data_IF_461600353645
#
_entry.id   IF_461600353645
#
_cell.length_a   1.000
_cell.length_b   1.000
_cell.length_c   1.000
_cell.angle_alpha   90.00
_cell.angle_beta   90.00
_cell.angle_gamma   90.00
#
_symmetry.space_group_name_H-M   'P 1'
#
loop_
_entity.id
_entity.type
_entity.pdbx_description
1 polymer ?
#
# COMPACT_ATOMS: atom_id res chain seq x y z
N UNK A 1 -20.21 4.20 -21.15
CA UNK A 1 -19.48 4.38 -20.20
C UNK A 1 -20.15 4.89 -19.08
N UNK A 2 -19.30 4.67 -18.07
CA UNK A 2 -19.88 4.53 -16.65
C UNK A 2 -19.25 5.66 -16.02
N UNK A 3 -18.64 6.87 -16.29
CA UNK A 3 -17.75 7.99 -15.88
C UNK A 3 -17.91 9.25 -16.68
N UNK A 4 -18.33 10.15 -15.93
CA UNK A 4 -18.09 11.79 -16.20
C UNK A 4 -17.40 12.58 -17.24
N UNK A 5 -16.14 11.70 -17.13
CA UNK A 5 -15.07 12.18 -18.22
C UNK A 5 -14.29 11.02 -18.81
N UNK A 6 -14.12 11.36 -20.25
CA UNK A 6 -13.11 10.12 -20.62
C UNK A 6 -11.83 10.56 -20.76
N UNK A 7 -11.43 9.48 -20.96
CA UNK A 7 -9.69 9.86 -21.26
C UNK A 7 -9.29 9.96 -22.88
N UNK A 8 -8.27 10.97 -22.86
CA UNK A 8 -7.54 11.76 -23.77
C UNK A 8 -6.67 10.78 -24.06
N UNK A 9 -6.47 9.42 -25.17
CA UNK A 9 -5.07 8.49 -25.22
C UNK A 9 -4.26 9.19 -26.38
N UNK A 10 -4.53 9.92 -27.20
CA UNK A 10 -3.88 10.95 -27.72
C UNK A 10 -2.67 12.03 -26.92
N UNK A 11 -2.94 12.50 -25.84
CA UNK A 11 -2.58 13.25 -25.06
C UNK A 11 -1.90 12.15 -23.82
N UNK A 12 -2.28 10.97 -23.64
CA UNK A 12 -1.30 10.52 -23.10
C UNK A 12 0.00 10.30 -23.24
N UNK A 13 0.98 10.55 -22.35
CA UNK A 13 2.36 10.23 -22.45
C UNK A 13 2.66 9.98 -20.78
N UNK A 14 3.18 8.65 -21.06
CA UNK A 14 3.63 7.50 -19.44
C UNK A 14 4.49 8.77 -18.77
N UNK A 15 4.15 8.72 -17.89
CA UNK A 15 5.31 9.23 -16.43
C UNK A 15 5.07 10.66 -16.41
N UNK A 16 4.73 11.38 -17.74
CA UNK A 16 4.71 12.76 -17.48
C UNK A 16 3.30 13.33 -17.28
N UNK A 17 2.14 12.62 -18.51
CA UNK A 17 0.87 13.28 -18.62
C UNK A 17 -0.15 12.47 -18.82
N UNK A 18 -1.41 12.62 -17.98
CA UNK A 18 -3.06 12.29 -18.35
C UNK A 18 -3.73 13.18 -18.42
N UNK A 19 -4.85 13.39 -19.55
CA UNK A 19 -5.55 13.72 -19.76
C UNK A 19 -6.82 13.40 -19.99
N UNK A 20 -8.12 13.96 -19.53
CA UNK A 20 -9.58 14.04 -19.44
C UNK A 20 -10.73 14.69 -19.80
N UNK A 21 -11.54 14.95 -20.83
CA UNK A 21 -12.15 15.65 -20.98
C UNK A 21 -13.34 15.20 -20.54
N UNK A 22 -14.58 16.30 -20.22
CA UNK A 22 -15.60 15.83 -19.89
C UNK A 22 -16.58 15.21 -20.79
N UNK A 23 -17.37 14.21 -20.73
CA UNK A 23 -18.18 13.13 -21.43
C UNK A 23 -19.62 13.74 -21.25
N UNK A 24 -20.29 14.71 -22.11
CA UNK A 24 -21.67 15.27 -22.58
C UNK A 24 -22.71 14.41 -22.59
N UNK A 25 -22.62 13.16 -22.82
CA UNK A 25 -23.74 12.59 -22.99
C UNK A 25 -23.65 11.37 -21.56
N UNK A 26 -22.81 11.29 -20.68
CA UNK A 26 -23.19 11.36 -19.17
C UNK A 26 -24.29 11.15 -18.39
N UNK A 27 -25.33 10.98 -18.17
CA UNK A 27 -26.23 11.37 -16.71
C UNK A 27 -25.87 10.90 -15.57
N UNK A 28 -25.58 11.91 -14.88
CA UNK A 28 -25.91 11.51 -13.65
C UNK A 28 -27.06 11.11 -12.72
N UNK A 29 -26.57 9.83 -12.17
CA UNK A 29 -27.67 9.70 -11.42
C UNK A 29 -28.04 11.16 -10.08
N UNK A 30 -29.34 10.88 -9.19
CA UNK A 30 -29.70 12.21 -8.56
C UNK A 30 -29.18 11.80 -7.20
N UNK A 31 -28.89 10.60 -6.96
CA UNK A 31 -28.27 10.34 -5.23
C UNK A 31 -27.36 11.31 -4.84
N UNK A 32 -26.83 11.74 -3.70
CA UNK A 32 -25.98 12.25 -3.15
C UNK A 32 -24.84 11.17 -3.69
N UNK A 33 -23.44 11.81 -4.43
CA UNK A 33 -21.89 11.31 -4.33
C UNK A 33 -21.78 10.49 -2.89
N UNK A 34 -21.23 9.28 -2.99
CA UNK A 34 -20.99 8.63 -2.18
C UNK A 34 -19.53 7.60 -2.77
N UNK A 35 -18.36 8.18 -2.18
CA UNK A 35 -17.16 7.77 -3.19
C UNK A 35 -17.45 7.41 -4.57
N UNK A 36 -17.55 6.24 -5.10
CA UNK A 36 -17.46 5.76 -6.46
C UNK A 36 -19.18 5.83 -6.56
N UNK A 37 -20.28 5.95 -5.68
CA UNK A 37 -21.39 5.84 -5.81
C UNK A 37 -22.16 6.72 -5.93
N UNK A 38 -23.56 7.06 -5.76
CA UNK A 38 -24.58 8.01 -6.50
C UNK A 38 -24.17 8.86 -7.63
N UNK A 39 -24.54 10.14 -7.71
CA UNK A 39 -24.59 11.14 -8.76
C UNK A 39 -23.37 11.60 -9.09
N UNK A 40 -22.64 11.70 -10.19
CA UNK A 40 -21.12 12.08 -10.09
C UNK A 40 -21.49 13.23 -11.59
N UNK A 41 -21.18 14.24 -10.99
CA UNK A 41 -21.25 15.92 -11.64
C UNK A 41 -19.94 16.34 -12.59
N UNK A 42 -19.60 16.53 -13.41
CA UNK A 42 -18.39 17.36 -14.36
C UNK A 42 -18.84 18.51 -14.01
N UNK A 43 -18.17 19.20 -12.96
CA UNK A 43 -18.23 20.75 -13.16
C UNK A 43 -17.01 21.14 -14.26
N UNK A 44 -15.79 20.76 -14.34
CA UNK A 44 -14.70 20.92 -15.31
C UNK A 44 -15.09 20.48 -17.05
N UNK A 45 -14.43 21.10 -17.84
CA UNK A 45 -14.19 20.46 -19.29
C UNK A 45 -13.29 19.83 -19.01
N UNK A 46 -12.43 19.76 -18.69
CA UNK A 46 -10.99 19.22 -18.17
C UNK A 46 -10.35 19.07 -17.33
N UNK A 47 -9.67 17.92 -17.17
CA UNK A 47 -8.99 17.05 -16.17
C UNK A 47 -7.43 17.03 -16.59
N UNK A 48 -6.35 17.21 -15.77
CA UNK A 48 -5.21 17.11 -16.10
C UNK A 48 -4.35 16.64 -15.27
N UNK A 49 -3.57 15.30 -14.77
CA UNK A 49 -2.44 15.18 -14.34
C UNK A 49 -1.21 15.11 -14.85
N UNK A 50 -0.74 16.15 -14.31
CA UNK A 50 0.85 16.10 -14.38
C UNK A 50 1.99 16.01 -13.34
N UNK A 51 2.62 15.01 -13.89
CA UNK A 51 3.96 13.91 -13.23
C UNK A 51 4.84 15.15 -13.06
N UNK A 52 5.22 15.40 -11.70
CA UNK A 52 6.07 16.93 -11.01
C UNK A 52 7.31 15.63 -10.16
N UNK A 53 8.58 15.49 -10.72
CA UNK A 53 9.01 14.53 -9.78
C UNK A 53 9.62 15.23 -9.14
N UNK A 54 10.00 16.32 -9.00
CA UNK A 54 10.21 17.22 -8.03
C UNK A 54 9.33 17.88 -6.74
N UNK A 55 9.56 16.88 -5.51
CA UNK A 55 8.16 17.16 -4.75
C UNK A 55 7.91 18.69 -4.56
N UNK A 56 9.23 19.68 -3.78
CA UNK A 56 9.52 20.92 -3.86
C UNK A 56 9.15 22.07 -4.61
N UNK A 57 8.93 21.80 -6.50
CA UNK A 57 8.42 22.01 -7.33
C UNK A 57 7.01 21.66 -7.33
N UNK A 58 6.43 20.71 -7.07
CA UNK A 58 5.12 20.51 -6.96
C UNK A 58 4.45 20.98 -6.29
N UNK A 59 4.82 21.93 -4.98
CA UNK A 59 4.53 22.46 -3.48
C UNK A 59 4.44 23.67 -4.21
N UNK A 60 5.07 24.21 -4.56
CA UNK A 60 5.92 25.82 -5.33
C UNK A 60 4.57 25.84 -6.87
N UNK A 61 4.28 25.15 -7.57
CA UNK A 61 3.35 25.04 -8.57
C UNK A 61 2.13 25.08 -7.84
N UNK A 62 1.91 24.26 -6.46
CA UNK A 62 0.74 24.81 -6.32
C UNK A 62 0.40 25.67 -5.56
N UNK A 63 1.28 26.63 -4.58
CA UNK A 63 1.36 27.47 -4.28
C UNK A 63 1.55 29.26 -4.82
N UNK A 64 1.75 28.74 -6.31
CA UNK A 64 1.20 30.30 -7.55
C UNK A 64 0.15 29.93 -8.32
N UNK A 65 -0.52 28.86 -8.02
CA UNK A 65 -1.49 28.53 -8.53
C UNK A 65 -1.42 27.92 -10.01
N UNK A 66 -0.61 27.21 -10.68
CA UNK A 66 0.26 26.67 -12.07
C UNK A 66 -0.55 25.30 -11.55
N UNK A 67 -1.05 24.50 -10.56
CA UNK A 67 -1.87 23.42 -9.92
C UNK A 67 -2.71 23.75 -9.08
N UNK A 68 -3.64 22.73 -9.35
CA UNK A 68 -5.13 23.33 -8.34
C UNK A 68 -5.14 22.01 -7.24
N UNK A 69 -4.39 20.83 -7.67
CA UNK A 69 -4.34 19.92 -6.29
C UNK A 69 -3.05 19.24 -6.27
N UNK A 70 -2.10 19.07 -5.47
CA UNK A 70 -1.16 18.23 -4.85
C UNK A 70 -1.56 16.60 -4.63
N UNK A 71 -1.70 15.31 -5.17
CA UNK A 71 -2.64 14.44 -4.65
C UNK A 71 -1.76 13.93 -3.36
N UNK A 72 -0.42 13.80 -3.57
CA UNK A 72 0.62 12.77 -2.33
C UNK A 72 1.61 13.55 -1.78
N UNK A 73 1.34 14.75 -0.95
CA UNK A 73 2.50 15.78 -0.53
C UNK A 73 3.44 14.71 0.46
N UNK A 74 4.53 14.82 0.40
CA UNK A 74 5.43 15.35 0.96
C UNK A 74 5.27 15.26 2.69
N UNK A 75 5.89 14.36 3.32
CA UNK A 75 5.06 14.50 4.98
C UNK A 75 6.31 15.82 5.55
N UNK A 76 7.13 16.56 5.11
CA UNK A 76 8.12 17.42 5.32
C UNK A 76 7.79 18.94 4.95
N UNK A 77 7.17 18.69 3.78
CA UNK A 77 6.11 20.19 2.77
C UNK A 77 4.48 20.31 3.88
N UNK A 78 4.45 19.61 4.23
CA UNK A 78 2.82 19.94 5.32
C UNK A 78 3.19 21.19 5.72
N UNK A 79 3.97 21.52 6.54
CA UNK A 79 3.91 22.55 7.54
C UNK A 79 4.33 23.82 6.73
N UNK A 80 4.94 23.49 5.26
CA UNK A 80 5.18 24.53 4.26
C UNK A 80 3.61 25.16 3.49
N UNK A 81 3.16 24.21 2.87
CA UNK A 81 2.22 24.13 2.53
C UNK A 81 0.53 24.86 3.90
N UNK A 82 0.56 24.24 5.03
CA UNK A 82 -0.63 24.63 5.60
C UNK A 82 -0.34 26.47 6.14
N UNK A 83 1.11 26.96 6.09
CA UNK A 83 0.41 28.36 6.02
C UNK A 83 0.49 28.77 5.06
N UNK A 84 0.01 28.27 4.19
CA UNK A 84 -0.54 29.48 2.79
C UNK A 84 -2.24 29.13 2.85
N UNK A 85 -2.69 30.65 3.24
CA UNK A 85 -3.88 30.47 3.45
C UNK A 85 -4.74 30.36 2.52
N UNK A 86 -4.07 30.45 1.30
CA UNK A 86 -5.10 29.53 0.29
C UNK A 86 -4.98 28.31 -0.29
N UNK A 87 -4.54 27.21 0.55
CA UNK A 87 -4.05 25.79 0.35
C UNK A 87 -5.26 25.27 2.09
N UNK A 88 -6.20 23.90 1.14
CA UNK A 88 -6.45 23.49 2.10
C UNK A 88 -5.38 21.80 2.36
N UNK A 89 -5.24 21.83 3.22
CA UNK A 89 -4.99 20.09 3.45
C UNK A 89 -5.61 18.87 4.42
N UNK A 90 -5.85 17.94 3.13
CA UNK A 90 -6.88 16.60 3.80
C UNK A 90 -6.52 15.56 3.67
N UNK A 91 -6.75 14.55 3.67
CA UNK A 91 -6.12 13.10 3.44
C UNK A 91 -6.46 12.38 2.38
N UNK A 92 -5.74 12.07 1.35
CA UNK A 92 -6.45 11.41 0.23
C UNK A 92 -7.03 10.30 0.24
N UNK A 93 -6.73 9.79 1.37
CA UNK A 93 -7.81 8.64 1.48
C UNK A 93 -7.83 8.75 3.03
N UNK A 94 -9.00 8.41 3.36
CA UNK A 94 -9.44 8.17 4.86
C UNK A 94 -9.63 7.12 5.49
N UNK A 95 -9.28 5.89 5.03
CA UNK A 95 -8.95 4.87 5.81
C UNK A 95 -7.79 4.52 5.78
N UNK A 96 -7.01 5.00 5.34
CA UNK A 96 -5.39 4.68 5.26
C UNK A 96 -5.04 4.02 4.19
N UNK A 97 -3.27 3.61 3.96
CA UNK A 97 -2.89 2.54 3.35
C UNK A 97 -2.08 1.52 4.34
N UNK A 98 -2.56 0.69 4.19
CA UNK A 98 -1.55 -0.73 4.95
C UNK A 98 -0.51 -0.94 4.07
N UNK A 99 0.79 -0.62 4.79
CA UNK A 99 2.00 -1.36 4.29
C UNK A 99 2.01 -3.04 4.49
N UNK A 100 2.70 -2.99 3.36
CA UNK A 100 3.31 -4.58 3.20
C UNK A 100 4.83 -4.98 2.94
N UNK A 101 5.42 -5.52 3.44
CA UNK A 101 6.21 -6.30 3.32
C UNK A 101 6.48 -7.51 2.70
N UNK A 102 6.43 -8.21 1.79
CA UNK A 102 5.97 -9.16 0.73
C UNK A 102 8.05 -9.79 0.27
N UNK A 103 8.00 -11.25 0.72
CA UNK A 103 8.64 -11.95 0.16
C UNK A 103 7.79 -12.71 -1.28
N UNK A 104 8.85 -13.28 -1.68
CA UNK A 104 9.22 -13.90 -2.67
C UNK A 104 9.11 -15.61 -2.07
N UNK A 105 8.38 -16.13 -2.31
CA UNK A 105 7.98 -17.66 -1.67
C UNK A 105 8.41 -19.19 -3.03
N UNK A 106 8.72 -18.77 -3.99
CA UNK A 106 9.74 -19.56 -4.85
C UNK A 106 11.18 -19.53 -4.44
N UNK A 107 11.79 -19.03 -4.21
CA UNK A 107 13.23 -19.14 -4.00
C UNK A 107 13.85 -18.73 -2.48
N UNK A 108 15.12 -19.49 -2.07
CA UNK A 108 15.62 -18.94 -1.15
C UNK A 108 15.57 -17.78 -1.03
N UNK A 109 16.16 -16.98 0.34
CA UNK A 109 15.58 -17.36 1.64
C UNK A 109 14.50 -17.65 2.07
N UNK A 110 13.39 -16.93 0.83
CA UNK A 110 12.13 -16.89 1.35
C UNK A 110 11.07 -17.60 1.29
N UNK A 111 11.42 -19.50 0.15
CA UNK A 111 10.74 -20.20 0.49
C UNK A 111 10.74 -21.12 1.59
N UNK A 112 11.61 -20.51 2.84
CA UNK A 112 11.27 -21.40 4.49
C UNK A 112 10.53 -20.05 5.05
N UNK A 113 9.38 -21.08 5.41
CA UNK A 113 8.71 -20.10 6.61
C UNK A 113 9.27 -19.93 7.74
N UNK A 114 10.59 -20.77 8.42
CA UNK A 114 11.07 -20.14 9.87
C UNK A 114 12.19 -19.40 9.33
N UNK A 115 12.21 -18.76 8.34
CA UNK A 115 13.07 -17.26 7.75
C UNK A 115 11.76 -16.22 8.03
N UNK A 116 11.16 -16.62 7.08
CA UNK A 116 10.15 -15.22 7.46
C UNK A 116 9.20 -14.97 8.50
N UNK A 117 9.17 -16.12 9.84
CA UNK A 117 8.85 -15.92 10.73
C UNK A 117 9.89 -15.41 11.82
N UNK A 118 11.04 -15.47 11.65
CA UNK A 118 12.43 -14.59 12.07
C UNK A 118 12.31 -13.55 11.79
N UNK A 119 12.14 -13.12 10.64
CA UNK A 119 12.10 -11.33 9.90
C UNK A 119 10.73 -10.80 10.56
N UNK A 120 9.91 -11.82 10.79
CA UNK A 120 8.79 -11.31 11.34
C UNK A 120 8.61 -10.44 12.61
N UNK A 121 9.20 -11.79 13.56
CA UNK A 121 9.92 -11.03 14.82
C UNK A 121 10.58 -10.02 15.12
N UNK A 122 11.26 -9.93 13.93
CA UNK A 122 12.46 -8.13 14.40
C UNK A 122 11.40 -7.14 13.56
N UNK A 123 10.29 -7.03 12.88
CA UNK A 123 9.72 -5.59 12.97
C UNK A 123 8.95 -5.31 13.79
N UNK A 124 9.22 -4.12 13.49
CA UNK A 124 8.58 -2.77 14.19
C UNK A 124 7.69 -1.80 13.95
N UNK A 125 6.54 -2.04 13.47
CA UNK A 125 5.90 -1.01 12.73
C UNK A 125 5.87 0.00 13.07
N UNK A 126 6.40 0.40 14.19
CA UNK A 126 6.91 1.93 14.22
C UNK A 126 7.88 2.44 13.62
N UNK A 127 8.80 2.19 13.09
CA UNK A 127 10.41 2.21 12.18
C UNK A 127 9.58 2.39 10.80
N UNK A 128 8.49 1.79 10.49
CA UNK A 128 8.14 2.04 8.90
C UNK A 128 7.24 3.09 8.46
N UNK A 129 6.52 3.18 9.64
CA UNK A 129 5.30 4.22 9.82
C UNK A 129 6.07 5.31 10.02
N UNK A 130 6.65 5.55 10.90
CA UNK A 130 7.32 7.25 11.07
C UNK A 130 8.74 7.76 9.46
N UNK A 131 8.88 6.30 8.88
CA UNK A 131 9.90 6.82 7.98
C UNK A 131 8.96 7.13 6.66
N UNK A 132 8.01 6.70 6.44
CA UNK A 132 7.05 7.24 5.66
C UNK A 132 5.73 8.79 6.03
N UNK A 133 6.22 9.04 7.37
CA UNK A 133 4.99 10.42 7.79
C UNK A 133 5.93 11.32 8.61
N UNK A 134 7.36 11.15 8.03
CA UNK A 134 8.09 12.09 8.92
C UNK A 134 8.23 11.96 10.63
N UNK A 135 7.95 10.80 11.01
CA UNK A 135 7.34 10.83 12.73
C UNK A 135 6.21 11.32 13.04
N UNK A 136 4.88 11.69 12.25
CA UNK A 136 3.51 12.46 12.39
C UNK A 136 3.21 11.84 13.00
N UNK A 137 3.35 11.12 14.13
CA UNK A 137 2.24 10.25 15.21
C UNK A 137 0.72 9.79 14.75
N UNK A 138 0.12 10.77 14.55
CA UNK A 138 -0.74 11.25 14.01
C UNK A 138 -1.87 10.33 12.73
N UNK A 139 -0.44 10.57 11.78
CA UNK A 139 -0.46 10.09 10.65
C UNK A 139 -0.44 8.87 10.33
N UNK A 140 -0.36 7.68 11.30
CA UNK A 140 -0.37 6.18 10.98
C UNK A 140 -0.72 5.35 12.41
N UNK A 141 -0.79 4.28 12.09
CA UNK A 141 -1.46 3.39 13.39
C UNK A 141 -0.83 1.97 13.30
N UNK A 142 0.04 1.62 14.52
CA UNK A 142 0.46 0.18 14.17
C UNK A 142 -0.78 -0.62 14.46
N UNK A 143 -0.97 -1.76 13.81
CA UNK A 143 -1.82 -2.82 13.72
C UNK A 143 -0.96 -4.21 13.34
N UNK A 144 -1.60 -4.76 14.22
CA UNK A 144 -0.96 -6.61 14.52
C UNK A 144 -1.88 -7.60 13.98
N UNK A 145 -2.53 -7.07 13.04
CA UNK A 145 -3.46 -7.73 12.49
C UNK A 145 -3.11 -7.82 10.36
N UNK A 146 -3.72 -8.96 10.13
CA UNK A 146 -3.81 -9.07 8.71
C UNK A 146 -4.60 -8.12 8.07
N UNK A 147 -5.90 -7.82 9.03
CA UNK A 147 -6.84 -7.07 8.03
C UNK A 147 -7.22 -5.73 9.04
N UNK A 148 -7.81 -4.74 8.45
CA UNK A 148 -7.42 -3.18 8.67
C UNK A 148 -7.80 -2.99 10.11
N UNK A 149 -7.32 -2.89 11.14
CA UNK A 149 -7.79 -2.55 12.81
C UNK A 149 -8.74 -1.56 12.91
N UNK A 150 -9.59 -1.81 13.67
CA UNK A 150 -10.98 -0.62 13.75
C UNK A 150 -11.88 -1.40 12.93
N UNK A 151 -11.93 -2.15 12.23
CA UNK A 151 -12.79 -3.00 11.65
C UNK A 151 -13.50 -4.40 11.78
N UNK A 152 -14.37 -4.88 11.37
CA UNK A 152 -14.85 -6.24 12.38
C UNK A 152 -13.98 -7.42 12.32
N UNK A 153 -13.06 -7.50 11.24
CA UNK A 153 -11.97 -8.47 10.87
C UNK A 153 -10.72 -8.23 11.49
N UNK A 154 -10.31 -6.74 11.75
CA UNK A 154 -9.33 -6.24 12.43
C UNK A 154 -9.13 -6.26 13.79
N UNK A 155 -8.94 -8.16 14.41
CA UNK A 155 -8.27 -8.26 15.99
C UNK A 155 -6.60 -8.36 15.94
N UNK A 156 -6.58 -7.74 16.62
CA UNK A 156 -4.77 -8.16 16.85
C UNK A 156 -4.52 -9.27 17.53
N UNK A 157 -4.22 -10.48 16.62
CA UNK A 157 -3.10 -11.77 16.55
C UNK A 157 -2.16 -11.93 16.56
N UNK A 158 -1.76 -11.26 16.17
CA UNK A 158 0.06 -10.86 15.61
C UNK A 158 0.98 -10.51 17.01
N UNK A 159 0.64 -10.23 18.26
CA UNK A 159 1.62 -10.15 18.70
C UNK A 159 2.44 -10.50 19.44
N UNK A 160 2.80 -12.11 19.42
CA UNK A 160 3.11 -13.19 19.40
C UNK A 160 4.21 -13.52 18.29
N UNK A 161 3.91 -12.75 17.50
CA UNK A 161 4.63 -13.28 16.15
C UNK A 161 5.57 -11.92 15.67
N UNK A 162 5.31 -10.80 16.31
CA UNK A 162 5.66 -9.31 15.72
C UNK A 162 6.02 -8.64 17.49
N UNK A 163 7.48 -9.13 18.16
CA UNK A 163 7.73 -8.29 19.22
C UNK A 163 9.07 -7.12 18.81
N UNK A 164 9.07 -6.70 17.67
CA UNK A 164 10.35 -6.20 17.22
C UNK A 164 11.78 -6.76 18.08
N UNK A 165 11.74 -7.74 18.38
CA UNK A 165 12.66 -8.54 19.14
C UNK A 165 13.98 -9.15 18.25
N UNK A 166 14.80 -8.32 17.70
CA UNK A 166 16.06 -8.52 16.95
C UNK A 166 16.61 -9.35 17.72
N UNK A 167 17.32 -9.87 18.96
CA UNK A 167 18.17 -10.85 19.66
C UNK A 167 17.05 -12.17 19.34
N UNK A 168 15.61 -12.54 19.68
CA UNK A 168 15.16 -13.52 19.76
C UNK A 168 15.08 -14.09 17.57
N UNK A 169 15.24 -12.81 17.15
CA UNK A 169 14.96 -12.94 15.74
C UNK A 169 16.01 -13.64 14.70
N UNK A 170 17.19 -12.85 16.27
CA UNK A 170 18.45 -13.59 15.09
C UNK A 170 18.73 -15.21 15.57
N UNK A 171 18.26 -15.64 16.86
CA UNK A 171 18.37 -16.97 17.66
C UNK A 171 17.36 -17.77 16.07
N UNK A 172 16.09 -17.37 16.17
CA UNK A 172 15.22 -17.80 14.96
C UNK A 172 15.68 -18.18 13.36
N UNK A 173 16.43 -17.10 13.30
CA UNK A 173 17.66 -16.81 11.76
C UNK A 173 18.11 -17.96 11.81
N UNK A 174 19.46 -17.86 13.01
CA UNK A 174 20.25 -19.62 13.16
C UNK A 174 19.51 -20.76 13.84
N UNK A 175 18.58 -20.84 13.97
CA UNK A 175 17.68 -22.11 14.01
C UNK A 175 17.01 -22.52 12.98
N UNK A 176 16.93 -21.11 11.99
CA UNK A 176 16.16 -21.40 10.91
C UNK A 176 16.48 -22.92 9.41
N UNK A 177 17.95 -22.80 9.66
CA UNK A 177 18.84 -23.57 8.45
C UNK A 177 19.01 -22.83 7.52
N UNK A 178 18.85 -21.36 7.69
CA UNK A 178 19.99 -20.09 6.92
C UNK A 178 21.03 -20.20 6.56
N UNK A 179 21.79 -20.60 5.72
CA UNK A 179 23.01 -21.09 5.04
C UNK A 179 24.11 -19.34 4.82
N UNK A 180 23.17 -18.56 4.89
CA UNK A 180 23.68 -17.33 4.24
C UNK A 180 22.96 -17.46 2.84
N UNK A 181 22.17 -17.36 1.70
CA UNK A 181 21.74 -17.14 0.93
C UNK A 181 21.61 -15.92 1.01
N UNK A 182 21.68 -15.50 -0.47
CA UNK A 182 21.65 -13.65 -0.63
C UNK A 182 20.03 -13.47 -1.03
N UNK A 183 19.56 -12.70 0.07
CA UNK A 183 18.23 -11.42 -0.28
C UNK A 183 18.61 -10.50 -1.24
N UNK A 184 17.64 -10.71 -2.22
CA UNK A 184 17.67 -9.33 -2.96
C UNK A 184 16.38 -8.91 -2.87
N UNK A 185 16.78 -7.29 -2.03
CA UNK A 185 15.17 -6.44 -1.90
C UNK A 185 15.41 -5.04 -2.55
N UNK A 186 14.09 -5.10 -3.44
CA UNK A 186 13.99 -4.14 -4.19
C UNK A 186 12.91 -3.12 -3.64
N UNK A 187 13.79 -1.55 -3.82
CA UNK A 187 13.57 -0.64 -3.17
C UNK A 187 13.51 0.19 -4.34
N UNK A 188 12.06 1.23 -4.46
CA UNK A 188 11.90 2.45 -5.37
C UNK A 188 12.49 3.57 -5.22
N UNK A 189 13.23 4.45 -5.81
CA UNK A 189 13.49 5.41 -5.13
C UNK A 189 12.99 6.69 -5.68
N UNK A 190 12.22 7.04 -6.35
CA UNK A 190 10.75 8.12 -7.46
C UNK A 190 9.46 7.46 -6.15
N UNK A 191 9.57 6.74 -5.27
CA UNK A 191 7.96 6.34 -4.67
C UNK A 191 8.20 6.79 -3.07
N UNK A 192 7.92 8.28 -2.54
CA UNK A 192 8.11 8.52 -1.28
C UNK A 192 7.23 7.61 -0.16
N UNK A 193 6.39 7.08 -1.08
CA UNK A 193 4.95 5.78 -0.14
C UNK A 193 6.01 4.85 -0.20
N UNK A 194 6.86 4.30 -0.52
CA UNK A 194 7.17 2.87 -0.27
C UNK A 194 8.80 2.83 -0.36
N UNK A 195 9.78 3.44 -0.89
CA UNK A 195 11.37 3.62 -1.05
C UNK A 195 11.42 3.72 0.79
N UNK A 196 10.95 4.29 1.37
CA UNK A 196 12.12 4.66 3.35
C UNK A 196 11.21 3.55 3.76
N UNK A 197 10.29 2.11 2.98
CA UNK A 197 10.53 1.26 4.13
C UNK A 197 11.70 -0.04 3.36
N UNK A 198 12.17 0.60 2.35
CA UNK A 198 13.19 -0.10 1.93
C UNK A 198 14.28 0.03 2.66
N UNK A 199 14.80 1.15 2.88
CA UNK A 199 15.56 1.40 4.14
C UNK A 199 15.75 0.91 5.27
N UNK A 200 14.39 1.07 6.07
CA UNK A 200 14.17 -0.14 7.22
C UNK A 200 14.32 -1.67 6.90
N UNK A 201 13.90 -1.97 6.34
CA UNK A 201 14.11 -3.65 5.98
C UNK A 201 15.40 -3.99 5.72
N UNK A 202 16.39 -3.00 5.16
CA UNK A 202 17.80 -3.13 4.33
C UNK A 202 18.54 -3.26 5.83
N UNK A 203 18.51 -2.50 6.83
CA UNK A 203 18.68 -2.20 7.93
C UNK A 203 18.35 -3.49 8.94
N UNK A 204 17.36 -4.05 9.13
CA UNK A 204 16.78 -5.01 9.82
C UNK A 204 17.29 -6.60 9.41
N UNK A 205 17.10 -6.24 7.84
CA UNK A 205 17.77 -7.98 7.87
C UNK A 205 19.58 -7.91 7.65
N UNK A 206 20.19 -6.90 8.01
CA UNK A 206 21.64 -6.91 8.41
C UNK A 206 21.43 -6.84 9.68
N UNK A 207 20.71 -6.46 10.35
CA UNK A 207 20.70 -6.67 12.25
C UNK A 207 20.56 -8.02 12.78
N UNK A 208 19.91 -8.73 11.51
CA UNK A 208 19.58 -10.23 12.06
C UNK A 208 20.72 -10.91 11.70
N UNK A 209 21.37 -10.48 10.67
CA UNK A 209 22.53 -11.33 10.42
C UNK A 209 22.32 -12.03 8.97
N UNK A 210 21.38 -11.32 8.16
CA UNK A 210 20.86 -11.90 6.56
C UNK A 210 21.97 -11.20 5.41
N UNK A 211 22.28 -11.86 4.67
CA UNK A 211 23.02 -11.56 3.79
C UNK A 211 22.10 -10.43 2.51
N UNK A 212 21.65 -9.23 3.05
CA UNK A 212 20.60 -8.75 1.90
C UNK A 212 21.59 -7.25 0.61
N UNK A 213 21.18 -7.49 -0.20
CA UNK A 213 21.75 -6.65 -1.37
C UNK A 213 20.32 -5.99 -1.46
N UNK A 214 20.47 -4.38 -1.61
CA UNK A 214 19.49 -3.56 -1.99
C UNK A 214 19.51 -3.13 -3.67
N UNK A 215 18.40 -3.34 -4.30
CA UNK A 215 18.43 -2.18 -5.66
C UNK A 215 17.46 -1.71 -5.55
N UNK A 216 18.11 -0.56 -5.45
CA UNK A 216 17.44 0.37 -5.61
C UNK A 216 16.94 1.17 -7.07
N UNK A 217 16.19 1.61 -7.50
CA UNK A 217 16.06 1.47 -8.80
C UNK A 217 14.09 2.67 -8.85
N UNK A 218 13.87 2.92 -10.06
CA UNK A 218 12.56 3.69 -10.44
C UNK A 218 11.57 2.37 -9.31
N UNK A 219 10.58 3.12 -9.59
CA UNK A 219 8.84 2.09 -9.28
C UNK A 219 8.65 1.36 -10.69
N UNK A 220 8.71 1.68 -11.47
CA UNK A 220 8.34 0.81 -13.16
C UNK A 220 9.15 -0.07 -13.75
N UNK A 221 10.43 0.03 -13.07
CA UNK A 221 11.45 -0.94 -12.68
C UNK A 221 11.02 -2.06 -11.98
N UNK A 222 10.98 -1.39 -10.71
CA UNK A 222 10.55 -2.58 -9.13
C UNK A 222 9.11 -3.23 -10.14
N UNK A 223 8.32 -2.47 -10.77
CA UNK A 223 6.62 -3.13 -11.09
C UNK A 223 7.53 -4.42 -12.36
N UNK A 224 8.01 -3.89 -12.87
CA UNK A 224 8.14 -5.36 -14.05
C UNK A 224 9.13 -6.19 -13.14
N UNK A 225 10.41 -5.71 -12.62
CA UNK A 225 11.36 -7.23 -11.93
C UNK A 225 9.90 -7.73 -10.96
N UNK A 226 9.32 -7.11 -10.52
CA UNK A 226 8.39 -7.71 -9.20
C UNK A 226 7.47 -9.24 -10.09
N UNK A 227 7.75 -8.97 -11.40
CA UNK A 227 6.77 -10.28 -12.07
C UNK A 227 7.96 -11.46 -12.20
N UNK A 228 9.49 -11.30 -12.45
CA UNK A 228 10.00 -12.42 -12.53
C UNK A 228 10.05 -13.28 -11.33
N UNK A 229 9.72 -15.09 -11.82
CA UNK A 229 9.93 -15.72 -10.88
C UNK A 229 11.55 -16.50 -11.15
N UNK A 230 12.61 -16.18 -11.48
CA UNK A 230 13.86 -16.57 -11.58
C UNK A 230 14.15 -16.11 -9.98
N UNK A 231 15.13 -17.09 -9.93
CA UNK A 231 15.98 -16.97 -8.84
C UNK A 231 16.96 -15.62 -8.94
N UNK A 232 17.80 -15.16 -7.75
CA UNK A 232 18.12 -13.76 -7.27
C UNK A 232 19.83 -14.01 -8.28
N UNK A 233 20.37 -14.80 -8.76
CA UNK A 233 21.17 -14.97 -9.57
C UNK A 233 21.13 -14.51 -10.86
N UNK A 234 19.94 -15.02 -11.48
CA UNK A 234 19.02 -14.37 -12.95
C UNK A 234 18.49 -13.33 -13.02
N UNK A 235 18.54 -12.84 -12.23
CA UNK A 235 17.35 -11.17 -11.96
C UNK A 235 16.14 -11.24 -11.63
N UNK A 236 15.70 -12.47 -10.66
CA UNK A 236 15.02 -12.61 -9.71
C UNK A 236 15.10 -11.61 -8.54
N UNK A 237 14.30 -11.60 -7.55
CA UNK A 237 14.43 -11.01 -5.86
C UNK A 237 13.61 -11.76 -4.97
N UNK A 238 13.96 -11.44 -3.66
CA UNK A 238 13.29 -12.09 -2.78
C UNK A 238 12.49 -11.31 -1.79
N UNK A 239 12.28 -9.80 -1.40
CA UNK A 239 11.81 -9.27 -0.78
C UNK A 239 11.38 -7.78 -1.56
N UNK A 240 10.39 -7.65 -1.31
CA UNK A 240 9.56 -5.58 -1.72
C UNK A 240 8.57 -5.41 -0.98
N UNK A 241 8.36 -4.05 -0.79
CA UNK A 241 7.71 -3.37 -0.51
C UNK A 241 6.52 -2.82 -1.22
N UNK A 242 5.15 -2.59 -1.14
CA UNK A 242 4.09 -2.13 -1.60
C UNK A 242 2.95 -1.54 -0.56
N UNK A 243 2.21 -0.87 -0.98
CA UNK A 243 1.06 -0.54 0.27
C UNK A 243 -0.54 -0.89 -0.42
N UNK A 244 -1.46 -0.96 -0.06
CA UNK A 244 -2.66 -1.02 -0.36
C UNK A 244 -3.97 -0.51 0.25
N UNK A 245 -4.55 0.32 -0.14
CA UNK A 245 -6.09 1.43 0.50
C UNK A 245 -6.49 -0.11 1.58
N UNK A 246 -7.00 0.60 2.68
CA UNK A 246 -7.56 -0.07 4.02
C UNK A 246 -8.54 -0.93 3.18
N UNK A 247 -8.93 -0.03 2.50
CA UNK A 247 -10.63 -0.72 1.94
C UNK A 247 -10.50 -2.12 1.07
N UNK A 248 -9.19 -2.46 1.02
CA UNK A 248 -8.80 -3.50 0.11
C UNK A 248 -8.34 -4.56 1.24
N UNK A 249 -9.07 -5.67 1.56
CA UNK A 249 -8.75 -6.21 2.54
C UNK A 249 -9.40 -6.43 3.79
N UNK A 250 -10.83 -5.57 3.62
CA UNK A 250 -11.68 -5.93 4.51
C UNK A 250 -12.12 -7.34 5.04
N UNK A 251 -12.41 -8.25 3.66
CA UNK A 251 -12.65 -9.29 3.94
C UNK A 251 -11.93 -10.59 3.60
N UNK A 252 -11.87 -11.85 3.84
CA UNK A 252 -10.54 -12.65 3.46
C UNK A 252 -10.82 -12.75 1.95
N UNK A 253 -12.08 -12.64 1.34
CA UNK A 253 -12.47 -12.91 -0.35
C UNK A 253 -11.42 -12.16 -0.92
N UNK A 254 -11.24 -10.92 -0.47
CA UNK A 254 -10.41 -10.32 -1.38
C UNK A 254 -9.24 -9.47 -0.82
N UNK A 255 -8.47 -9.86 -0.45
CA UNK A 255 -7.38 -9.86 0.53
C UNK A 255 -6.17 -10.87 -0.37
N UNK A 256 -5.72 -10.18 -1.46
CA UNK A 256 -4.74 -10.36 -2.39
C UNK A 256 -3.24 -11.31 -1.51
N UNK A 257 -3.23 -10.54 -0.73
CA UNK A 257 -1.63 -10.73 -0.01
C UNK A 257 -1.58 -12.27 0.63
N UNK A 258 -2.80 -12.90 1.00
CA UNK A 258 -3.20 -14.19 1.96
C UNK A 258 -3.56 -15.02 1.07
N UNK A 259 -3.90 -14.89 -0.40
CA UNK A 259 -3.98 -15.44 -1.22
C UNK A 259 -3.68 -16.54 -1.32
N UNK A 260 -3.64 -17.97 -1.19
CA UNK A 260 -2.66 -19.38 -1.44
C UNK A 260 -2.28 -20.14 -2.83
N UNK A 261 -3.13 -19.57 -4.03
CA UNK A 261 -2.94 -19.94 -5.09
C UNK A 261 -1.56 -20.71 -5.95
N UNK A 262 -0.63 -20.43 -5.44
CA UNK A 262 0.54 -20.46 -5.76
C UNK A 262 0.87 -20.04 -7.18
N UNK A 263 1.38 -20.21 -8.19
CA UNK A 263 1.69 -19.94 -9.25
C UNK A 263 0.78 -18.79 -9.92
N UNK A 264 -0.53 -19.14 -9.45
CA UNK A 264 -1.62 -17.63 -9.87
C UNK A 264 -1.86 -16.82 -8.99
N UNK A 265 -0.99 -16.72 -7.88
CA UNK A 265 -0.80 -15.96 -6.48
C UNK A 265 -0.97 -14.43 -6.71
N UNK A 266 -1.03 -13.42 -6.29
CA UNK A 266 -0.09 -12.44 -6.53
C UNK A 266 1.38 -12.58 -5.90
N UNK A 267 2.48 -10.98 -6.73
CA UNK A 267 3.57 -11.60 -6.78
C UNK A 267 3.96 -11.90 -5.61
N UNK A 268 5.14 -13.10 -5.67
CA UNK A 268 5.46 -13.77 -4.18
C UNK A 268 5.30 -14.84 -4.44
N UNK A 269 4.13 -15.33 -4.74
CA UNK A 269 3.44 -16.43 -5.52
C UNK A 269 3.11 -17.18 -4.50
N UNK A 270 2.47 -17.01 -3.09
CA UNK A 270 2.27 -17.66 -2.20
C UNK A 270 1.43 -19.08 -1.84
N UNK A 271 1.77 -20.35 -1.57
CA UNK A 271 1.03 -21.52 -1.66
C UNK A 271 0.79 -21.70 -0.48
N UNK A 272 -0.69 -22.05 -0.14
CA UNK A 272 -1.31 -22.04 1.11
C UNK A 272 -2.50 -23.18 0.68
N UNK A 273 -3.14 -24.32 0.20
CA UNK A 273 -4.71 -24.88 -0.20
C UNK A 273 -5.13 -24.83 1.19
N UNK A 274 -4.84 -25.02 2.64
CA UNK A 274 -5.53 -24.61 3.60
C UNK A 274 -6.36 -23.27 3.77
N UNK A 275 -5.18 -22.35 3.54
CA UNK A 275 -5.33 -21.24 3.46
C UNK A 275 -6.88 -21.07 2.72
N UNK A 276 -6.80 -21.43 1.13
CA UNK A 276 -8.09 -21.40 0.19
C UNK A 276 -8.89 -22.11 0.63
N UNK A 277 -8.96 -23.39 2.04
CA UNK A 277 -10.21 -23.80 2.28
C UNK A 277 -10.90 -23.05 2.84
N UNK A 278 -10.14 -22.57 4.03
CA UNK A 278 -10.94 -21.63 5.23
C UNK A 278 -11.02 -20.24 4.37
N UNK A 279 -11.21 -19.76 3.50
CA UNK A 279 -11.46 -19.06 2.50
C UNK A 279 -12.78 -19.02 2.27
N UNK A 280 -12.75 -20.02 1.48
CA UNK A 280 -13.90 -20.97 0.85
C UNK A 280 -14.78 -21.11 1.72
N UNK A 281 -14.51 -21.53 3.16
CA UNK A 281 -15.87 -21.48 4.54
C UNK A 281 -15.93 -20.04 4.65
N UNK A 282 -15.60 -19.29 4.29
CA UNK A 282 -15.81 -17.89 4.86
C UNK A 282 -17.06 -17.53 3.79
N UNK A 283 -16.95 -17.19 2.52
CA UNK A 283 -17.80 -16.98 1.52
C UNK A 283 -19.05 -18.27 1.29
N UNK A 284 -18.95 -19.21 1.78
CA UNK A 284 -20.21 -20.32 2.07
C UNK A 284 -20.67 -20.48 2.90
N UNK A 285 -20.56 -19.72 4.26
CA UNK A 285 -21.47 -19.76 5.43
C UNK A 285 -22.31 -18.08 5.71
N UNK A 286 -23.05 -17.66 5.75
CA UNK A 286 -24.11 -16.90 6.31
C UNK A 286 -24.04 -16.65 7.95
N UNK A 287 -23.83 -17.76 8.55
CA UNK A 287 -23.87 -17.60 10.22
C UNK A 287 -22.24 -16.57 10.43
N UNK A 288 -22.81 -15.21 11.02
CA UNK A 288 -21.96 -14.26 11.67
C UNK A 288 -20.47 -15.10 11.99
N UNK A 289 -21.10 -15.81 13.04
CA UNK A 289 -20.48 -16.33 14.47
C UNK A 289 -18.95 -16.97 13.60
N UNK A 290 -19.81 -17.64 12.83
CA UNK A 290 -19.23 -18.93 12.01
C UNK A 290 -17.85 -18.04 11.41
N UNK A 291 -18.31 -17.21 10.48
CA UNK A 291 -17.77 -16.34 9.79
C UNK A 291 -16.33 -15.71 10.37
N UNK A 292 -16.77 -15.30 11.85
CA UNK A 292 -15.78 -14.31 12.99
C UNK A 292 -14.77 -15.40 13.52
N UNK A 293 -14.72 -16.59 13.85
CA UNK A 293 -14.35 -17.94 13.81
C UNK A 293 -13.10 -18.39 12.75
N UNK A 294 -14.06 -18.15 11.45
CA UNK A 294 -13.08 -18.23 10.20
C UNK A 294 -11.64 -17.73 9.98
N UNK A 295 -12.27 -16.29 10.12
CA UNK A 295 -11.66 -15.04 9.96
C UNK A 295 -10.15 -15.27 11.12
N UNK A 296 -10.66 -15.87 12.33
CA UNK A 296 -9.72 -15.70 13.40
C UNK A 296 -8.54 -16.95 13.10
N UNK A 297 -9.46 -17.85 12.67
CA UNK A 297 -8.75 -18.94 12.35
C UNK A 297 -7.41 -18.94 10.97
N UNK A 298 -8.01 -18.12 9.77
CA UNK A 298 -7.48 -17.31 8.64
C UNK A 298 -6.04 -16.92 9.14
N UNK A 299 -6.05 -15.48 9.91
CA UNK A 299 -5.44 -14.75 10.62
C UNK A 299 -4.67 -15.71 11.01
N UNK A 300 -4.57 -16.12 12.72
CA UNK A 300 -3.37 -17.11 13.27
C UNK A 300 -2.65 -17.69 11.98
N UNK A 301 -3.20 -18.67 10.93
CA UNK A 301 -2.64 -19.11 10.13
C UNK A 301 -1.74 -18.29 9.13
N UNK A 302 -2.02 -16.87 9.08
CA UNK A 302 -1.11 -15.46 8.00
C UNK A 302 -0.18 -15.33 8.69
N UNK A 303 0.07 -15.25 10.28
CA UNK A 303 0.91 -15.11 10.81
C UNK A 303 1.53 -16.70 11.14
N UNK A 304 1.27 -18.24 11.53
CA UNK A 304 2.24 -18.99 11.55
C UNK A 304 2.79 -19.38 9.64
N UNK A 305 1.96 -19.11 8.97
CA UNK A 305 2.74 -18.99 7.44
C UNK A 305 3.24 -18.02 7.14
N UNK A 306 3.45 -16.86 7.21
CA UNK A 306 3.82 -15.82 6.77
C UNK A 306 3.87 -15.69 5.61
N UNK A 307 2.84 -15.53 4.87
CA UNK A 307 2.62 -14.89 3.55
C UNK A 307 2.89 -13.47 2.93
N UNK A 308 3.22 -12.55 3.83
CA UNK A 308 3.60 -11.21 4.00
C UNK A 308 4.03 -10.79 5.58
N UNK A 309 4.30 -9.54 5.54
CA UNK A 309 4.31 -9.01 6.98
C UNK A 309 3.47 -7.25 6.96
N UNK A 310 2.28 -7.59 7.70
CA UNK A 310 1.84 -6.02 7.75
C UNK A 310 2.43 -5.23 8.16
N UNK A 311 2.89 -4.03 8.00
CA UNK A 311 4.17 -2.99 8.37
C UNK A 311 3.74 -2.01 8.94
N UNK A 312 1.68 -1.82 9.45
CA UNK A 312 1.17 -0.88 9.52
C UNK A 312 0.51 -0.12 8.75
N UNK A 313 -0.27 0.82 9.12
CA UNK A 313 -1.55 1.47 8.32
C UNK A 313 -0.88 2.96 8.60
N UNK A 314 -0.44 3.60 7.34
CA UNK A 314 -0.52 5.21 7.73
C UNK A 314 -1.65 5.85 6.40
N UNK A 315 -1.75 7.65 6.73
CA UNK A 315 -2.30 8.38 6.01
C UNK A 315 -1.49 9.12 4.87
N UNK A 316 -1.72 9.73 3.79
CA UNK A 316 -1.26 10.32 2.72
C UNK A 316 -1.94 11.63 2.90
N UNK A 317 -0.99 12.86 3.22
CA UNK A 317 -1.60 14.28 2.98
C UNK A 317 -1.64 14.37 1.54
N UNK A 318 -2.82 15.19 1.44
CA UNK A 318 -2.99 16.10 0.07
C UNK A 318 -3.62 17.61 -0.04
N UNK A 319 -2.88 18.29 -0.97
CA UNK A 319 -3.21 19.53 -0.69
C UNK A 319 -3.79 20.07 -1.38
N UNK A 320 -5.27 21.21 -1.90
CA UNK A 320 -5.21 21.56 -2.74
C UNK A 320 -6.03 23.34 -2.73
N UNK A 321 -6.39 24.18 -3.32
CA UNK A 321 -6.33 25.64 -3.36
C UNK A 321 -7.82 25.57 -2.63
N UNK A 322 -8.16 26.30 -1.76
CA UNK A 322 -9.69 26.16 -1.61
C UNK A 322 -10.72 26.59 -1.55
N UNK A 323 -10.71 27.66 -3.15
CA UNK A 323 -11.24 27.68 -4.28
C UNK A 323 -12.15 26.56 -4.63
N UNK A 324 -11.13 25.30 -4.43
CA UNK A 324 -12.07 23.87 -5.12
C UNK A 324 -12.80 23.92 -3.42
N UNK A 325 -13.99 23.12 -4.13
CA UNK A 325 -15.31 22.66 -3.13
C UNK A 325 -15.90 21.50 -3.84
N UNK A 326 -16.54 20.56 -3.09
CA UNK A 326 -17.34 19.77 -3.41
C UNK A 326 -16.41 18.23 -3.60
N UNK A 327 -15.23 18.37 -2.82
CA UNK A 327 -14.14 17.19 -3.14
C UNK A 327 -15.09 16.01 -2.21
N UNK A 328 -15.35 14.51 -3.13
CA UNK A 328 -15.40 13.68 -2.58
C UNK A 328 -14.74 12.79 -1.90
N UNK A 329 -14.69 12.50 -0.61
CA UNK A 329 -13.73 11.53 -0.18
C UNK A 329 -13.93 10.14 -0.79
N UNK A 330 -12.52 9.13 -0.73
CA UNK A 330 -13.00 8.20 -0.85
C UNK A 330 -11.21 7.56 -0.85
N UNK A 331 -10.80 6.42 -1.32
CA UNK A 331 -9.46 5.50 -1.77
C UNK A 331 -8.82 5.75 -3.23
N UNK A 332 -9.36 7.21 -3.93
CA UNK A 332 -8.87 7.28 -4.96
C UNK A 332 -8.93 8.49 -5.00
N UNK A 333 -8.52 9.68 -6.15
CA UNK A 333 -8.89 11.38 -6.17
C UNK A 333 -9.68 11.07 -6.92
N UNK A 334 -11.25 12.02 -6.73
CA UNK A 334 -12.25 11.96 -7.54
C UNK A 334 -12.35 13.30 -8.02
N UNK A 335 -12.63 13.63 -9.36
CA UNK A 335 -12.92 15.07 -10.21
C UNK A 335 -14.18 15.32 -10.18
N UNK A 336 -15.16 14.17 -10.21
CA UNK A 336 -16.84 14.84 -10.21
C UNK A 336 -17.69 15.66 -8.94
N UNK A 337 -18.23 16.30 -9.06
CA UNK A 337 -18.55 17.32 -7.96
C UNK A 337 -17.92 17.98 -7.81
N UNK A 338 -16.58 18.09 -8.00
CA UNK A 338 -15.53 19.05 -7.88
C UNK A 338 -15.74 20.58 -8.67
N UNK A 339 -16.19 21.57 -7.94
CA UNK A 339 -16.44 23.40 -8.63
C UNK A 339 -15.43 24.23 -8.49
N UNK A 340 -15.40 25.23 -8.60
CA UNK A 340 -14.63 26.16 -7.92
C UNK A 340 -15.79 27.30 -7.54
N UNK A 341 -15.12 28.46 -6.76
CA UNK A 341 -16.01 29.28 -5.87
C UNK A 341 -14.86 30.13 -6.03
#
# INVERSE_FOLDING_TARGET
MALPYRFLPDEYNSGARVAYARFDGYLPRQEPAVWMSGGKVAHFERVEWQVIPDAATAAAALQNGEVDWYEQVQPDLVPLLQRNAAIELGYHNPTGYNGVLRFNHLNPPFDNVAVRRAVMMAVNQDDYMASVTAGDARAYTVCKSVFPCGTRYGVEVGGAAMQANLEKAKQMLAASGYKGEKAVLLSPTDLTTVGPFGDVTYDLLKKIGMNVEMVATDWGSVVQRRASKEPVENGGWSVMHTWRPSTIGYTPMEHSQIRGFGNTSWFGWYKDDEMEAMIRRFVETTDPKEQDATVLAIQKRAFDQVPYVPIGTFHIRKAYRKNLVGMVEGTAPYFWNIRRV
#
